data_IF_233100103383
#
_entry.id   IF_233100103383
#
_cell.length_a   1.000
_cell.length_b   1.000
_cell.length_c   1.000
_cell.angle_alpha   90.00
_cell.angle_beta   90.00
_cell.angle_gamma   90.00
#
_symmetry.space_group_name_H-M   'P 1'
#
loop_
_entity.id
_entity.type
_entity.pdbx_description
1 polymer ?
#
# COMPACT_ATOMS: atom_id res chain seq x y z
N UNK A 1 -8.98 8.42 18.90
CA UNK A 1 -7.54 7.88 19.49
C UNK A 1 -7.02 6.49 18.88
N UNK A 2 -8.08 5.42 18.72
CA UNK A 2 -7.48 3.87 18.59
C UNK A 2 -6.78 4.25 16.86
N UNK A 3 -7.40 4.77 15.95
CA UNK A 3 -6.69 4.76 15.08
C UNK A 3 -5.40 5.75 14.57
N UNK A 4 -5.01 6.37 15.30
CA UNK A 4 -3.89 7.35 15.73
C UNK A 4 -2.66 6.39 16.29
N UNK A 5 -3.75 5.91 17.23
CA UNK A 5 -2.18 4.70 18.16
C UNK A 5 -1.79 3.97 17.09
N UNK A 6 -2.55 3.15 16.29
CA UNK A 6 -2.40 2.56 15.14
C UNK A 6 -1.39 2.82 14.51
N UNK A 7 -1.82 3.80 13.73
CA UNK A 7 -1.31 4.56 12.69
C UNK A 7 0.58 4.86 13.11
N UNK A 8 0.61 5.10 14.52
CA UNK A 8 1.75 5.83 15.25
C UNK A 8 3.03 4.52 15.51
N UNK A 9 2.09 3.44 15.42
CA UNK A 9 2.69 2.27 15.79
C UNK A 9 3.25 1.75 14.11
N UNK A 10 1.90 1.39 13.55
CA UNK A 10 2.69 1.37 11.86
C UNK A 10 3.89 1.95 11.31
N UNK A 11 3.51 3.09 11.39
CA UNK A 11 4.73 4.40 11.40
C UNK A 11 6.05 4.10 11.82
N UNK A 12 5.87 3.26 12.88
CA UNK A 12 7.28 3.00 13.87
C UNK A 12 7.51 1.55 12.78
N UNK A 13 6.70 0.65 13.48
CA UNK A 13 7.15 -0.85 12.29
C UNK A 13 7.69 -0.54 11.10
N UNK A 14 6.82 0.19 10.34
CA UNK A 14 7.92 0.26 9.31
C UNK A 14 8.87 0.95 9.14
N UNK A 15 8.95 1.82 9.79
CA UNK A 15 10.26 2.30 9.75
C UNK A 15 11.55 1.68 10.46
N UNK A 16 11.43 0.69 11.93
CA UNK A 16 11.82 -0.16 11.77
C UNK A 16 12.42 -1.42 11.12
N UNK A 17 11.42 -2.05 10.75
CA UNK A 17 11.92 -2.80 9.63
C UNK A 17 12.51 -2.51 8.14
N UNK A 18 11.88 -1.12 7.29
CA UNK A 18 12.56 -0.38 6.33
C UNK A 18 14.25 0.35 6.81
N UNK A 19 14.29 0.64 7.38
CA UNK A 19 15.70 1.28 8.53
C UNK A 19 16.32 0.46 9.22
N UNK A 20 17.08 -0.56 8.82
CA UNK A 20 18.17 -1.60 9.42
C UNK A 20 19.32 -0.72 10.27
N UNK A 21 18.88 0.39 10.30
CA UNK A 21 20.08 1.21 11.74
C UNK A 21 19.64 2.50 11.70
N UNK A 22 20.11 3.47 12.61
CA UNK A 22 19.88 4.44 13.25
C UNK A 22 19.62 5.79 12.69
N UNK A 23 18.39 5.27 12.81
CA UNK A 23 17.67 6.59 12.01
C UNK A 23 15.99 6.49 13.05
N UNK A 24 15.84 7.21 13.37
CA UNK A 24 14.28 7.46 14.08
C UNK A 24 13.09 8.19 13.12
N UNK A 25 11.82 7.32 13.53
CA UNK A 25 11.07 7.97 12.88
C UNK A 25 9.30 8.38 13.86
N UNK A 26 9.13 9.40 13.34
CA UNK A 26 8.03 10.01 14.35
C UNK A 26 6.81 9.75 12.72
N UNK A 27 5.51 10.07 13.71
CA UNK A 27 4.06 10.00 12.95
C UNK A 27 3.92 11.61 13.36
N UNK A 28 3.37 12.77 12.65
CA UNK A 28 3.23 13.59 12.65
C UNK A 28 2.04 13.57 12.34
N UNK A 29 0.79 14.07 13.13
CA UNK A 29 -0.73 14.18 12.50
C UNK A 29 -1.16 15.68 12.21
N UNK A 30 -1.40 16.58 11.27
CA UNK A 30 -1.00 17.48 11.11
C UNK A 30 -2.57 18.02 10.87
N UNK A 31 -3.24 19.34 11.75
CA UNK A 31 -4.48 19.83 11.44
C UNK A 31 -4.65 20.94 10.39
N UNK A 32 -3.36 21.39 9.97
CA UNK A 32 -3.12 22.39 9.38
C UNK A 32 -4.10 22.43 7.70
N UNK A 33 -5.23 23.02 7.69
CA UNK A 33 -5.73 23.28 6.57
C UNK A 33 -5.64 23.83 5.52
N UNK A 34 -4.35 24.47 5.40
CA UNK A 34 -3.80 24.40 3.58
C UNK A 34 -2.54 23.35 3.43
N UNK A 35 -2.71 22.15 4.05
CA UNK A 35 -2.24 20.98 3.83
C UNK A 35 -3.07 20.45 2.84
N UNK A 36 -1.54 20.42 1.48
CA UNK A 36 -2.55 20.12 -0.07
C UNK A 36 -2.04 18.61 0.02
N UNK A 37 -1.11 18.14 0.39
CA UNK A 37 -0.83 16.11 0.53
C UNK A 37 -1.15 15.72 1.32
N UNK A 38 -1.90 14.92 1.59
CA UNK A 38 -2.95 13.60 2.02
C UNK A 38 -1.68 12.94 3.30
N UNK A 39 -0.36 12.75 2.89
CA UNK A 39 0.73 12.16 3.54
C UNK A 39 1.85 12.62 2.21
N UNK A 40 2.96 13.11 2.71
CA UNK A 40 4.46 13.09 2.98
C UNK A 40 5.14 12.48 3.86
N UNK A 41 6.46 11.99 4.21
CA UNK A 41 7.67 12.00 4.53
C UNK A 41 8.49 13.02 4.31
N UNK A 42 8.91 13.64 5.48
CA UNK A 42 10.58 14.28 5.59
C UNK A 42 11.25 14.11 6.22
N UNK A 43 12.57 14.35 5.93
CA UNK A 43 13.84 14.04 6.28
C UNK A 43 14.18 15.10 7.37
N UNK A 44 14.84 14.99 8.10
CA UNK A 44 15.49 16.36 8.89
C UNK A 44 16.60 16.44 8.48
N UNK A 45 17.10 17.85 8.03
CA UNK A 45 18.17 18.26 7.94
C UNK A 45 19.90 17.53 8.83
N UNK A 46 20.34 16.95 7.99
CA UNK A 46 21.74 16.64 8.81
C UNK A 46 21.25 16.16 10.27
N UNK A 47 20.18 15.36 10.43
CA UNK A 47 19.85 14.10 11.02
C UNK A 47 19.39 12.73 11.03
N UNK A 48 19.76 11.33 11.13
CA UNK A 48 19.37 10.41 10.31
C UNK A 48 17.33 10.23 11.22
N UNK A 49 16.87 11.20 11.09
CA UNK A 49 15.42 11.25 11.39
C UNK A 49 14.48 11.97 10.30
N UNK A 50 13.47 10.74 9.86
CA UNK A 50 12.50 10.63 8.98
C UNK A 50 11.09 10.89 9.73
N UNK A 51 10.28 11.76 9.74
CA UNK A 51 8.79 12.26 9.48
C UNK A 51 7.99 11.88 8.68
N UNK A 52 7.04 10.66 9.28
CA UNK A 52 5.85 10.40 8.61
C UNK A 52 5.11 11.86 9.02
N UNK A 53 4.17 12.62 7.74
CA UNK A 53 3.16 13.17 7.68
C UNK A 53 1.65 13.02 7.18
N UNK A 54 0.70 13.11 8.13
CA UNK A 54 -0.43 12.42 7.60
C UNK A 54 -1.14 13.73 8.54
N UNK A 55 -2.39 14.30 7.25
CA UNK A 55 -3.30 15.16 7.62
C UNK A 55 -4.27 14.64 8.47
N UNK A 56 -4.78 15.07 9.16
CA UNK A 56 -6.15 15.11 10.02
C UNK A 56 -7.33 14.89 9.11
N UNK A 57 -7.38 16.22 8.62
CA UNK A 57 -8.31 16.26 7.50
C UNK A 57 -8.60 15.02 6.41
N UNK A 58 -7.84 15.00 6.01
CA UNK A 58 -7.59 13.33 4.83
C UNK A 58 -7.73 11.90 6.08
N UNK A 59 -7.26 11.59 7.38
CA UNK A 59 -7.89 10.48 8.03
C UNK A 59 -9.38 10.61 8.48
N UNK A 60 -9.88 12.06 8.66
CA UNK A 60 -11.63 12.36 8.84
C UNK A 60 -12.36 11.90 7.52
N UNK A 61 -11.76 12.43 6.10
CA UNK A 61 -12.37 12.08 4.68
C UNK A 61 -12.42 10.64 4.29
N UNK A 62 -11.24 9.76 4.90
CA UNK A 62 -11.20 8.28 5.42
C UNK A 62 -12.21 7.62 5.53
N UNK A 63 -12.77 8.33 7.33
CA UNK A 63 -13.44 7.92 8.06
C UNK A 63 -15.43 7.96 7.52
N UNK A 64 -15.65 9.45 7.00
CA UNK A 64 -16.36 9.31 5.92
C UNK A 64 -16.97 8.64 5.13
N UNK A 65 -16.08 7.85 4.57
CA UNK A 65 -16.47 6.60 3.25
C UNK A 65 -16.53 6.09 3.87
N UNK A 66 -16.35 5.28 5.64
CA UNK A 66 -16.93 3.87 5.47
C UNK A 66 -17.78 3.97 6.77
N UNK A 67 -18.06 5.05 7.77
CA UNK A 67 -18.71 5.77 8.69
C UNK A 67 -20.10 4.57 8.42
N UNK A 68 -20.48 4.64 7.22
CA UNK A 68 -22.02 4.14 6.76
C UNK A 68 -22.00 2.64 7.07
N UNK A 69 -20.74 2.17 7.19
CA UNK A 69 -20.75 0.93 6.90
C UNK A 69 -21.18 -0.20 8.56
N UNK A 70 -21.03 0.82 9.32
CA UNK A 70 -20.95 -0.11 11.23
C UNK A 70 -21.90 -1.04 11.70
N UNK A 71 -23.12 -1.28 10.33
CA UNK A 71 -24.23 -1.89 11.09
C UNK A 71 -24.25 -3.14 9.62
N UNK A 72 -23.12 -3.65 9.08
CA UNK A 72 -23.56 -4.35 8.35
C UNK A 72 -23.34 -5.66 8.90
N UNK A 73 -24.01 -6.58 8.72
CA UNK A 73 -23.57 -7.71 9.05
C UNK A 73 -22.88 -8.46 8.68
N UNK A 74 -22.49 -8.60 7.73
CA UNK A 74 -21.28 -9.17 6.79
C UNK A 74 -19.53 -8.86 7.56
N UNK A 75 -19.64 -7.73 8.26
CA UNK A 75 -18.52 -7.32 9.03
C UNK A 75 -18.25 -7.73 10.15
N UNK A 76 -16.97 -8.81 10.46
CA UNK A 76 -16.81 -9.33 11.91
C UNK A 76 -15.88 -8.37 12.59
N UNK A 77 -15.45 -7.52 12.23
CA UNK A 77 -14.62 -6.70 12.66
C UNK A 77 -14.95 -5.10 12.70
N UNK A 78 -14.24 -3.97 13.25
CA UNK A 78 -14.23 -2.82 13.22
C UNK A 78 -13.89 -1.78 11.77
N UNK A 79 -15.14 -0.97 11.52
CA UNK A 79 -14.76 0.08 10.19
C UNK A 79 -13.57 1.10 10.26
N UNK A 80 -13.20 1.06 11.42
CA UNK A 80 -11.86 1.81 11.68
C UNK A 80 -10.64 1.18 10.90
N UNK A 81 -9.89 -0.40 11.03
CA UNK A 81 -9.38 -0.71 10.89
C UNK A 81 -9.58 -0.51 8.85
N UNK A 82 -10.92 -0.14 8.04
CA UNK A 82 -10.25 0.12 6.91
C UNK A 82 -9.25 1.68 6.55
N UNK A 83 -9.66 2.28 7.78
CA UNK A 83 -8.81 3.95 7.95
C UNK A 83 -7.59 3.29 8.12
N UNK A 84 -7.45 2.79 9.18
CA UNK A 84 -6.35 2.63 9.44
C UNK A 84 -4.98 2.09 8.47
N UNK A 85 -5.50 0.66 7.83
CA UNK A 85 -4.78 0.22 6.47
C UNK A 85 -4.88 1.17 5.46
N UNK A 86 -5.47 1.79 4.92
CA UNK A 86 -5.54 3.40 4.60
C UNK A 86 -4.57 4.10 4.60
N UNK A 87 -4.62 4.91 5.98
CA UNK A 87 -3.38 5.52 6.07
C UNK A 87 -1.86 4.86 6.48
N UNK A 88 -1.52 3.07 6.62
CA UNK A 88 -1.06 3.03 6.45
C UNK A 88 0.02 2.65 5.25
N UNK A 89 -1.14 2.55 4.05
CA UNK A 89 -0.80 2.74 2.82
C UNK A 89 -0.30 4.07 2.34
N UNK A 90 -0.93 4.93 2.40
CA UNK A 90 -0.44 6.09 1.77
C UNK A 90 0.96 6.53 2.78
N UNK A 91 0.95 6.48 4.15
CA UNK A 91 2.49 6.37 4.49
C UNK A 91 3.50 5.46 3.75
N UNK A 92 3.24 4.12 3.66
CA UNK A 92 3.92 2.99 2.75
C UNK A 92 4.40 4.07 1.28
N UNK A 93 3.33 4.40 0.64
CA UNK A 93 3.40 5.05 -0.78
C UNK A 93 4.87 6.13 -1.10
N UNK A 94 4.72 7.10 0.25
CA UNK A 94 5.67 8.25 0.43
C UNK A 94 7.09 7.74 1.22
N UNK A 95 6.53 6.64 1.90
CA UNK A 95 8.12 6.07 1.78
C UNK A 95 8.84 5.22 1.13
N UNK A 96 7.71 4.63 0.06
CA UNK A 96 8.72 4.00 -1.27
C UNK A 96 9.40 4.89 -1.77
N UNK A 97 9.03 6.25 -2.10
CA UNK A 97 9.39 7.94 -3.10
C UNK A 97 10.67 7.69 -1.98
N UNK A 98 10.80 7.53 -0.87
CA UNK A 98 12.22 7.89 -0.45
C UNK A 98 13.42 6.78 0.01
N UNK A 99 12.68 5.75 0.36
CA UNK A 99 13.94 4.82 0.18
C UNK A 99 14.20 4.39 -1.08
N UNK A 100 13.46 4.40 -2.24
CA UNK A 100 13.59 4.17 -3.37
C UNK A 100 14.28 4.75 -4.55
N UNK A 101 14.47 6.02 -4.12
CA UNK A 101 15.19 6.78 -4.43
C UNK A 101 14.24 7.61 -5.63
N UNK A 102 12.68 7.83 -5.82
CA UNK A 102 12.15 8.26 -6.58
C UNK A 102 12.44 9.77 -6.73
N UNK A 103 12.68 10.37 -5.48
CA UNK A 103 12.92 11.74 -4.64
C UNK A 103 14.11 12.18 -5.50
N UNK A 104 15.13 11.21 -5.31
CA UNK A 104 16.71 11.49 -6.12
C UNK A 104 17.04 11.57 -7.42
N UNK A 105 16.14 10.86 -7.74
CA UNK A 105 15.97 11.27 -10.12
C UNK A 105 15.27 12.60 -9.90
N UNK A 106 16.13 13.55 -9.87
CA UNK A 106 15.36 15.02 -10.54
C UNK A 106 15.05 15.23 -11.77
N UNK A 107 14.17 14.74 -12.11
CA UNK A 107 13.26 14.04 -13.34
C UNK A 107 12.00 15.18 -14.20
N UNK A 108 12.37 16.30 -14.78
CA UNK A 108 11.19 16.52 -15.54
C UNK A 108 10.37 15.92 -15.90
N UNK A 109 10.53 14.72 -16.35
CA UNK A 109 9.89 13.72 -17.24
C UNK A 109 8.55 12.93 -16.63
N UNK A 110 7.32 13.45 -17.09
CA UNK A 110 5.97 13.55 -16.44
C UNK A 110 6.12 11.67 -16.94
N UNK A 111 6.44 11.19 -18.01
CA UNK A 111 6.72 9.71 -18.11
C UNK A 111 7.33 9.21 -16.90
N UNK A 112 8.72 9.76 -16.72
CA UNK A 112 9.61 8.85 -15.42
C UNK A 112 8.61 9.71 -14.21
N UNK A 113 8.17 10.26 -14.19
CA UNK A 113 7.31 10.75 -12.42
C UNK A 113 6.19 9.96 -12.41
N UNK A 114 5.59 9.65 -13.79
CA UNK A 114 4.46 8.63 -14.00
C UNK A 114 5.08 7.26 -13.22
N UNK A 115 5.76 6.88 -13.51
CA UNK A 115 6.24 5.26 -13.37
C UNK A 115 6.57 5.64 -11.68
N UNK A 116 7.36 6.37 -11.16
CA UNK A 116 7.63 6.58 -10.27
C UNK A 116 6.42 6.14 -9.20
N UNK A 117 5.28 6.94 -9.81
CA UNK A 117 4.24 6.89 -8.65
C UNK A 117 3.51 5.73 -8.73
N UNK A 118 3.48 5.27 -9.72
CA UNK A 118 2.90 3.59 -10.31
C UNK A 118 3.78 2.62 -9.52
N UNK A 119 5.11 2.90 -9.53
CA UNK A 119 5.55 2.17 -8.30
C UNK A 119 5.61 2.02 -7.15
N UNK A 120 5.18 3.29 -6.39
CA UNK A 120 5.13 4.03 -5.32
C UNK A 120 4.02 3.06 -4.80
N UNK A 121 2.78 2.93 -5.42
CA UNK A 121 1.40 2.40 -5.44
C UNK A 121 1.58 0.95 -5.16
N UNK A 122 2.28 0.43 -5.96
CA UNK A 122 2.80 -1.04 -5.89
C UNK A 122 3.52 -1.49 -4.75
N UNK A 123 4.51 -0.79 -4.62
CA UNK A 123 5.35 -1.01 -3.04
C UNK A 123 4.72 -0.79 -2.13
N UNK A 124 3.31 0.21 -1.93
CA UNK A 124 2.80 0.71 -0.79
C UNK A 124 1.97 -0.75 -0.34
N UNK A 125 1.58 -1.55 -1.41
CA UNK A 125 1.04 -2.74 -1.57
C UNK A 125 2.18 -4.14 -0.68
N UNK A 126 2.84 -4.05 -1.32
CA UNK A 126 4.28 -5.29 -0.38
C UNK A 126 4.30 -4.79 1.18
N UNK A 127 4.60 -3.12 1.47
CA UNK A 127 4.52 -2.89 2.52
C UNK A 127 3.64 -2.75 3.82
N UNK A 128 2.44 -2.83 3.27
CA UNK A 128 1.05 -2.85 4.00
C UNK A 128 1.17 -4.26 4.56
N UNK A 129 1.86 -5.30 3.91
CA UNK A 129 2.19 -6.76 5.06
C UNK A 129 3.08 -6.23 5.84
N UNK A 130 3.42 -4.83 6.80
CA UNK A 130 4.25 -4.97 7.71
C UNK A 130 3.08 -5.46 9.39
N UNK A 131 1.68 -5.24 9.16
CA UNK A 131 0.74 -5.81 9.95
C UNK A 131 0.60 -6.85 10.20
N UNK A 132 1.22 -7.56 9.02
CA UNK A 132 1.57 -9.39 9.68
C UNK A 132 2.61 -9.96 10.74
N UNK A 133 3.43 -9.13 10.70
CA UNK A 133 4.77 -9.50 10.93
C UNK A 133 5.68 -9.26 12.14
N UNK A 134 5.30 -7.85 12.94
CA UNK A 134 4.93 -7.38 13.90
C UNK A 134 3.52 -7.91 14.67
N UNK A 135 4.48 -8.64 15.83
CA UNK A 135 3.40 -8.96 17.28
C UNK A 135 2.70 -7.99 17.71
N UNK A 136 3.15 -6.62 17.79
CA UNK A 136 2.24 -6.10 19.01
C UNK A 136 1.43 -5.28 17.74
N UNK A 137 1.67 -4.88 16.73
CA UNK A 137 0.56 -4.93 15.61
C UNK A 137 -0.68 -5.96 15.19
N UNK A 138 -0.29 -7.10 15.29
CA UNK A 138 -1.19 -8.16 15.54
C UNK A 138 -1.97 -8.22 16.37
N UNK A 139 -1.32 -8.00 17.60
CA UNK A 139 -2.43 -7.75 18.73
C UNK A 139 -3.23 -6.42 18.63
N UNK A 140 -2.77 -5.83 18.05
CA UNK A 140 -3.42 -4.34 18.69
C UNK A 140 -4.38 -4.41 17.14
N UNK A 141 -3.92 -5.00 16.30
CA UNK A 141 -5.48 -4.98 15.28
C UNK A 141 -6.26 -5.26 15.58
N UNK A 142 -6.16 -7.07 16.51
CA UNK A 142 -7.14 -7.74 16.91
C UNK A 142 -7.99 -7.08 18.54
N UNK A 143 -7.20 -6.44 19.53
CA UNK A 143 -7.88 -5.49 20.04
C UNK A 143 -8.73 -4.39 19.81
N UNK A 144 -8.27 -3.37 18.99
CA UNK A 144 -8.65 -2.09 18.85
C UNK A 144 -9.57 -2.58 17.95
N UNK A 145 -9.57 -3.22 17.25
CA UNK A 145 -10.51 -3.31 15.74
C UNK A 145 -11.30 -4.68 15.57
N UNK A 146 -10.93 -5.45 15.91
CA UNK A 146 -11.07 -7.50 16.43
C UNK A 146 -11.19 -8.38 15.10
N UNK A 147 -9.99 -7.94 14.51
CA UNK A 147 -9.13 -8.28 13.04
C UNK A 147 -7.96 -9.54 13.96
N UNK A 148 -9.05 -10.77 13.77
CA UNK A 148 -8.09 -11.97 14.45
C UNK A 148 -7.78 -13.51 13.12
N UNK A 149 -8.58 -12.92 12.31
CA UNK A 149 -7.88 -14.02 11.08
C UNK A 149 -7.04 -13.45 10.14
N UNK A 150 -6.61 -14.52 9.25
CA UNK A 150 -5.97 -14.09 8.34
C UNK A 150 -6.60 -13.39 7.05
N UNK A 151 -7.47 -14.41 6.78
CA UNK A 151 -8.74 -13.70 6.00
C UNK A 151 -9.34 -12.23 5.76
N UNK A 152 -9.49 -12.17 7.46
CA UNK A 152 -9.96 -10.67 7.86
C UNK A 152 -9.00 -9.30 7.22
N UNK A 153 -7.88 -9.85 7.52
CA UNK A 153 -6.98 -9.11 6.73
C UNK A 153 -6.58 -8.96 5.30
N UNK A 154 -6.45 -9.90 4.65
CA UNK A 154 -6.70 -9.79 3.56
C UNK A 154 -8.03 -9.00 2.85
N UNK A 155 -8.95 -9.43 3.46
CA UNK A 155 -10.21 -8.35 2.69
C UNK A 155 -10.12 -7.26 3.12
N UNK A 156 -9.50 -6.78 4.78
CA UNK A 156 -9.72 -5.15 5.01
C UNK A 156 -8.76 -4.61 4.33
N UNK A 157 -7.35 -5.11 3.94
CA UNK A 157 -6.15 -4.33 3.10
C UNK A 157 -6.69 -4.14 2.13
N UNK A 158 -7.01 -5.00 1.68
CA UNK A 158 -7.88 -5.37 -0.11
C UNK A 158 -8.93 -4.15 -0.42
N UNK A 159 -9.67 -3.80 0.64
CA UNK A 159 -10.91 -3.18 0.42
C UNK A 159 -10.31 -1.45 1.05
N UNK A 160 -9.47 -1.46 1.57
CA UNK A 160 -9.04 -0.36 2.45
C UNK A 160 -8.20 0.54 1.50
N UNK A 161 -7.56 -0.05 0.22
CA UNK A 161 -7.25 0.22 -0.50
C UNK A 161 -8.22 1.13 -1.72
N UNK A 162 -9.09 0.48 -1.93
CA UNK A 162 -10.25 1.55 -2.65
C UNK A 162 -10.70 2.50 -2.06
N UNK A 163 -10.78 2.44 -0.59
CA UNK A 163 -11.06 3.72 0.06
C UNK A 163 -10.30 5.01 0.04
N UNK A 164 -8.73 4.53 0.15
CA UNK A 164 -7.94 4.97 -0.19
C UNK A 164 -7.92 6.15 -1.39
N UNK A 165 -7.88 5.16 -2.80
CA UNK A 165 -7.98 5.39 -3.75
C UNK A 165 -8.83 6.20 -4.44
N UNK A 166 -10.08 6.40 -3.63
CA UNK A 166 -11.38 7.30 -4.19
C UNK A 166 -11.15 8.13 -3.40
N UNK A 167 -10.47 8.58 -1.81
CA UNK A 167 -9.84 9.44 -1.72
C UNK A 167 -8.80 10.83 -2.02
N UNK A 168 -8.69 9.91 -3.07
CA UNK A 168 -7.25 10.70 -3.66
C UNK A 168 -8.10 11.17 -5.32
N UNK A 169 -8.74 10.22 -5.67
CA UNK A 169 -9.48 10.35 -7.34
C UNK A 169 -9.63 11.62 -7.56
N UNK A 170 -9.86 13.05 -6.84
CA UNK A 170 -10.13 14.37 -6.73
C UNK A 170 -8.79 14.93 -7.44
N UNK A 171 -7.76 14.25 -7.28
CA UNK A 171 -6.13 15.22 -7.80
C UNK A 171 -5.99 14.64 -9.52
N UNK A 172 -6.11 15.75 -10.54
CA UNK A 172 -5.97 15.72 -11.90
C UNK A 172 -4.88 15.82 -12.33
N UNK A 173 -3.84 15.57 -11.83
CA UNK A 173 -2.37 15.10 -12.31
C UNK A 173 -2.35 14.22 -13.38
N UNK A 174 -1.59 14.47 -14.54
CA UNK A 174 -1.36 13.60 -15.43
C UNK A 174 -0.10 12.61 -14.92
N UNK A 175 0.47 13.12 -14.49
CA UNK A 175 1.45 12.53 -13.28
C UNK A 175 0.92 11.30 -12.19
N UNK A 176 -0.35 11.57 -12.26
CA UNK A 176 -0.63 10.39 -11.24
C UNK A 176 -1.57 8.96 -12.14
N UNK A 177 -1.24 8.29 -12.04
CA UNK A 177 -2.71 6.84 -12.10
C UNK A 177 -3.64 6.96 -11.75
N UNK A 178 -4.65 6.94 -12.47
CA UNK A 178 -6.30 7.11 -12.09
C UNK A 178 -6.65 6.00 -11.15
N UNK A 179 -7.30 6.67 -10.12
CA UNK A 179 -7.61 5.78 -9.08
C UNK A 179 -8.18 4.35 -9.18
N UNK A 180 -8.43 3.83 -9.98
CA UNK A 180 -8.61 2.11 -10.12
C UNK A 180 -7.39 1.79 -10.45
N UNK A 181 -6.31 1.77 -11.05
CA UNK A 181 -4.87 1.20 -11.63
C UNK A 181 -3.89 1.64 -10.41
N UNK A 182 -4.26 3.10 -9.72
CA UNK A 182 -3.73 2.54 -8.21
C UNK A 182 -3.72 1.76 -7.20
N UNK A 183 -5.54 1.20 -7.40
CA UNK A 183 -5.39 1.05 -6.32
C UNK A 183 -5.40 -0.89 -7.34
N UNK A 184 -5.43 -1.27 -7.96
CA UNK A 184 -4.69 -2.90 -8.51
C UNK A 184 -3.46 -2.72 -8.59
N UNK A 185 -2.42 -1.69 -8.63
CA UNK A 185 -0.82 -1.87 -7.84
C UNK A 185 -0.54 -1.91 -7.19
N UNK A 186 -1.45 -1.84 -6.14
CA UNK A 186 -0.98 -1.64 -4.53
C UNK A 186 -1.93 -3.51 -4.31
N UNK A 187 -2.76 -3.74 -4.68
CA UNK A 187 -3.48 -5.38 -4.78
C UNK A 187 -2.18 -6.35 -5.29
N UNK A 188 -1.54 -5.78 -6.46
CA UNK A 188 -0.46 -6.56 -7.47
C UNK A 188 0.41 -6.73 -6.47
N UNK A 189 1.57 -5.88 -5.92
CA UNK A 189 1.97 -5.84 -4.59
C UNK A 189 1.89 -6.47 -3.54
N UNK A 190 0.77 -6.52 -2.67
CA UNK A 190 0.31 -6.70 -1.93
C UNK A 190 -0.48 -8.52 -1.85
N UNK A 191 -0.89 -8.98 -3.31
CA UNK A 191 -0.96 -10.51 -3.62
C UNK A 191 1.13 -10.93 -3.76
N UNK A 192 1.67 -10.16 -4.47
CA UNK A 192 3.10 -10.54 -4.34
C UNK A 192 3.33 -11.69 -3.65
N UNK A 193 4.24 -10.09 -2.24
CA UNK A 193 4.42 -10.53 -0.83
C UNK A 193 3.33 -11.77 -0.41
N UNK A 194 2.51 -11.96 -0.03
CA UNK A 194 1.28 -12.81 0.45
C UNK A 194 1.68 -14.12 -0.11
N UNK A 195 1.88 -14.07 -0.99
CA UNK A 195 1.78 -15.13 -2.01
C UNK A 195 3.63 -15.97 -1.63
N UNK A 196 4.51 -15.21 -1.87
CA UNK A 196 6.22 -15.35 -1.56
C UNK A 196 6.43 -15.38 -0.54
N UNK A 197 5.88 -15.29 0.86
CA UNK A 197 5.99 -15.16 1.75
C UNK A 197 5.18 -16.23 2.27
N UNK A 198 4.35 -17.41 1.83
CA UNK A 198 3.49 -18.14 2.41
C UNK A 198 2.30 -17.38 3.38
N UNK A 199 1.91 -16.37 3.26
CA UNK A 199 1.23 -16.00 4.09
C UNK A 199 -0.39 -16.27 4.09
N UNK A 200 -0.36 -16.40 2.12
CA UNK A 200 -1.77 -16.63 1.97
C UNK A 200 -1.69 -17.62 0.70
N UNK A 201 -2.55 -18.36 0.39
CA UNK A 201 -2.48 -19.02 -0.72
C UNK A 201 -3.59 -18.42 -1.56
N UNK A 202 -3.28 -18.62 -3.18
CA UNK A 202 -3.85 -18.43 -4.44
C UNK A 202 -5.07 -18.00 -4.03
N UNK A 203 -5.96 -19.19 -3.61
CA UNK A 203 -7.18 -19.29 -3.60
C UNK A 203 -7.55 -18.46 -2.05
N UNK A 204 -7.00 -17.94 -1.00
CA UNK A 204 -7.50 -17.56 0.03
C UNK A 204 -7.42 -15.91 -0.54
N UNK A 205 -6.49 -15.44 -1.59
CA UNK A 205 -6.25 -14.37 -2.19
C UNK A 205 -7.16 -14.00 -3.05
N UNK A 206 -7.89 -14.99 -3.67
CA UNK A 206 -9.32 -14.68 -5.04
C UNK A 206 -10.13 -14.33 -3.71
N UNK A 207 -10.61 -15.04 -2.81
CA UNK A 207 -11.72 -15.08 -2.03
C UNK A 207 -11.63 -13.57 -1.13
N UNK A 208 -10.74 -13.44 -0.91
CA UNK A 208 -10.57 -12.12 -0.39
C UNK A 208 -11.25 -10.78 -1.31
N UNK A 209 -10.45 -11.06 -2.71
CA UNK A 209 -10.69 -9.84 -3.57
C UNK A 209 -12.04 -10.21 -4.04
N UNK A 210 -12.82 -11.08 -4.14
CA UNK A 210 -14.11 -11.39 -4.25
C UNK A 210 -14.81 -10.56 -3.34
N UNK A 211 -14.67 -10.95 -2.23
CA UNK A 211 -15.64 -10.59 -0.61
C UNK A 211 -15.26 -9.31 -0.85
N UNK A 212 -14.10 -8.46 -1.36
CA UNK A 212 -14.03 -7.10 -1.30
C UNK A 212 -14.92 -6.67 -2.20
N UNK A 213 -15.12 -6.89 -3.37
CA UNK A 213 -15.99 -6.51 -4.60
C UNK A 213 -17.36 -6.75 -4.01
N UNK A 214 -17.75 -7.97 -3.12
CA UNK A 214 -19.28 -7.84 -2.37
C UNK A 214 -19.33 -6.87 -1.66
N UNK A 215 -18.55 -7.18 -1.00
CA UNK A 215 -18.70 -5.54 0.22
C UNK A 215 -18.54 -3.87 -0.53
N UNK A 216 -18.22 -4.07 -1.79
CA UNK A 216 -18.27 -2.53 -1.99
C UNK A 216 -19.29 -2.37 -2.72
N UNK A 217 -19.83 -3.54 -3.67
CA UNK A 217 -21.44 -3.42 -4.00
C UNK A 217 -22.92 -3.16 -2.66
N UNK A 218 -21.90 -4.16 -1.66
CA UNK A 218 -23.20 -4.12 -0.87
C UNK A 218 -23.55 -2.96 0.03
N UNK A 219 -22.00 -1.67 0.24
CA UNK A 219 -21.95 -0.40 0.44
C UNK A 219 -22.36 0.73 -0.53
N UNK A 220 -23.14 0.40 -1.64
CA UNK A 220 -23.24 1.51 -2.86
C UNK A 220 -24.07 2.54 -2.65
N UNK A 221 -24.79 2.00 -1.52
CA UNK A 221 -25.91 3.27 -1.25
C UNK A 221 -25.85 3.42 0.09
N UNK A 222 -24.95 3.06 1.55
CA UNK A 222 -24.69 3.27 2.48
C UNK A 222 -23.93 3.84 2.76
N UNK A 223 -22.34 4.56 1.87
CA UNK A 223 -21.44 5.56 2.20
C UNK A 223 -21.62 6.56 1.00
N UNK A 224 -21.18 7.81 1.13
CA UNK A 224 -20.90 8.85 0.01
C UNK A 224 -19.90 8.20 -0.89
N UNK A 225 -20.20 8.53 -2.33
CA UNK A 225 -19.50 7.96 -3.06
C UNK A 225 -19.45 6.20 -3.46
N UNK A 226 -20.55 5.50 -2.76
CA UNK A 226 -20.15 3.79 -2.64
C UNK A 226 -20.44 3.50 -4.11
N UNK A 227 -20.98 4.23 -5.14
CA UNK A 227 -21.31 3.65 -6.61
C UNK A 227 -19.73 3.87 -6.88
N UNK A 228 -18.74 4.49 -6.89
CA UNK A 228 -17.37 4.76 -7.05
C UNK A 228 -16.53 3.96 -6.89
N UNK A 229 -16.89 3.60 -5.52
CA UNK A 229 -15.97 2.66 -4.80
C UNK A 229 -16.59 1.27 -5.40
N UNK A 230 -17.48 0.78 -5.55
CA UNK A 230 -18.05 -0.33 -6.36
C UNK A 230 -16.86 -0.37 -7.80
N UNK A 231 -17.60 0.71 -8.33
CA UNK A 231 -16.34 0.97 -9.69
C UNK A 231 -14.88 0.44 -9.53
N UNK A 232 -14.70 0.93 -8.62
CA UNK A 232 -13.08 0.71 -8.73
C UNK A 232 -12.74 -0.78 -8.54
N UNK A 233 -13.43 -1.66 -7.85
CA UNK A 233 -13.58 -2.84 -7.49
C UNK A 233 -13.63 -3.67 -8.76
N UNK A 234 -14.77 -3.66 -9.82
CA UNK A 234 -15.48 -4.27 -10.56
C UNK A 234 -14.19 -4.02 -11.79
N UNK A 235 -13.79 -2.82 -11.73
CA UNK A 235 -12.97 -2.61 -13.15
C UNK A 235 -11.25 -3.47 -12.49
N UNK A 236 -11.33 -4.13 -11.63
CA UNK A 236 -9.79 -4.86 -11.45
C UNK A 236 -9.39 -5.70 -12.75
N UNK A 237 -10.43 -6.49 -13.27
CA UNK A 237 -10.51 -7.62 -14.12
C UNK A 237 -9.46 -6.64 -15.20
N UNK A 238 -9.85 -5.40 -15.82
CA UNK A 238 -9.86 -5.30 -16.83
C UNK A 238 -8.00 -4.28 -16.98
N UNK A 239 -7.70 -4.16 -15.49
CA UNK A 239 -6.77 -3.22 -15.39
C UNK A 239 -5.71 -4.44 -15.01
N UNK A 240 -5.80 -5.67 -14.63
CA UNK A 240 -5.03 -6.98 -14.90
C UNK A 240 -4.25 -7.06 -15.98
N UNK A 241 -5.48 -6.96 -16.93
CA UNK A 241 -5.05 -7.17 -18.43
C UNK A 241 -3.99 -6.35 -18.82
N UNK A 242 -4.48 -4.77 -18.75
CA UNK A 242 -3.54 -4.38 -18.80
C UNK A 242 -2.03 -3.74 -18.59
N UNK A 243 -2.01 -4.40 -16.99
CA UNK A 243 -1.00 -4.57 -16.44
C UNK A 243 -0.17 -5.83 -17.46
N UNK A 244 -0.59 -7.08 -17.10
CA UNK A 244 0.18 -7.76 -17.74
C UNK A 244 0.51 -7.27 -19.17
N UNK A 245 0.05 -6.88 -20.06
CA UNK A 245 0.36 -6.81 -21.37
C UNK A 245 0.61 -5.44 -21.58
N UNK A 246 0.81 -4.40 -21.15
CA UNK A 246 2.05 -3.52 -21.41
C UNK A 246 2.50 -2.11 -20.32
N UNK A 247 2.00 -2.40 -18.77
CA UNK A 247 2.62 -2.02 -17.84
C UNK A 247 4.04 -2.49 -17.16
N UNK A 248 3.55 -3.89 -16.84
CA UNK A 248 4.17 -4.03 -16.29
C UNK A 248 6.03 -4.65 -16.44
N UNK A 249 6.46 -4.76 -17.73
CA UNK A 249 7.55 -4.92 -18.32
C UNK A 249 8.26 -3.52 -18.06
N UNK A 250 7.42 -2.73 -18.49
CA UNK A 250 7.87 -1.08 -18.07
C UNK A 250 8.09 -0.76 -17.07
N UNK A 251 7.64 -0.67 -15.73
CA UNK A 251 7.79 -0.80 -14.59
C UNK A 251 8.66 -1.50 -14.29
N UNK A 252 8.99 -2.90 -14.22
CA UNK A 252 9.87 -4.01 -13.86
C UNK A 252 10.98 -2.98 -14.74
N UNK A 253 11.29 -2.94 -15.52
CA UNK A 253 12.65 -2.49 -16.15
C UNK A 253 13.10 -0.72 -15.68
N UNK A 254 11.90 0.02 -15.45
CA UNK A 254 12.51 1.18 -14.90
C UNK A 254 12.72 0.78 -13.16
N UNK A 255 12.26 -0.19 -12.36
CA UNK A 255 12.61 -0.23 -10.86
C UNK A 255 14.07 -0.59 -11.14
N UNK A 256 14.68 -1.33 -11.73
CA UNK A 256 15.55 -2.26 -12.03
C UNK A 256 16.71 -1.06 -12.10
N UNK A 257 16.39 0.08 -13.45
CA UNK A 257 17.44 1.08 -13.50
C UNK A 257 17.59 2.15 -12.40
N UNK A 258 16.42 2.25 -11.36
CA UNK A 258 16.52 3.09 -10.06
C UNK A 258 17.80 2.15 -9.02
N UNK A 259 17.31 1.17 -8.86
CA UNK A 259 17.87 -0.05 -8.10
C UNK A 259 19.24 0.00 -8.42
N UNK A 260 19.62 -0.09 -9.80
CA UNK A 260 21.31 0.19 -10.31
C UNK A 260 21.86 1.83 -10.15
N UNK A 261 20.82 2.55 -10.71
CA UNK A 261 21.28 4.31 -10.22
C UNK A 261 21.53 4.37 -8.70
N UNK A 262 20.57 3.83 -7.92
CA UNK A 262 20.61 3.99 -6.25
C UNK A 262 22.23 3.06 -5.82
N UNK A 263 22.48 2.26 -6.41
CA UNK A 263 23.50 0.82 -6.37
C UNK A 263 24.99 1.74 -6.63
N UNK A 264 25.05 2.38 -7.70
CA UNK A 264 26.36 3.10 -8.22
C UNK A 264 26.34 4.11 -7.10
N UNK A 265 25.62 5.17 -6.83
CA UNK A 265 25.53 6.40 -6.30
C UNK A 265 25.81 5.88 -4.41
N UNK A 266 25.24 4.87 -3.80
CA UNK A 266 25.42 4.58 -2.55
C UNK A 266 26.51 3.26 -2.13
N UNK A 267 27.40 2.91 -3.19
CA UNK A 267 28.44 2.79 -3.53
C UNK A 267 29.30 2.98 -2.02
N UNK A 268 29.18 4.25 -1.42
CA UNK A 268 29.89 4.87 -0.78
C UNK A 268 28.63 4.80 0.79
N UNK A 269 27.43 4.65 0.97
CA UNK A 269 26.27 4.50 2.06
C UNK A 269 25.13 3.64 1.65
N UNK A 270 26.11 2.10 1.80
CA UNK A 270 24.84 1.41 2.23
C UNK A 270 24.35 1.44 3.59
N UNK A 271 23.02 1.22 3.09
CA UNK A 271 21.75 0.39 4.03
C UNK A 271 20.56 1.02 3.90
N UNK A 272 19.37 0.60 3.35
CA UNK A 272 17.94 0.51 3.59
C UNK A 272 17.47 -0.69 2.64
N UNK A 273 17.57 -2.20 3.24
CA UNK A 273 17.08 -3.46 2.83
C UNK A 273 16.22 -3.80 3.82
N UNK A 274 14.95 -4.01 4.00
CA UNK A 274 14.13 -5.38 4.66
C UNK A 274 12.84 -5.27 4.42
N UNK A 275 11.87 -6.18 3.98
CA UNK A 275 10.61 -6.47 3.74
C UNK A 275 9.96 -5.58 2.21
N UNK A 276 10.40 -4.62 2.04
CA UNK A 276 10.38 -4.37 0.58
C UNK A 276 10.57 -4.58 -0.24
N UNK A 277 11.77 -5.02 -0.39
CA UNK A 277 13.09 -5.89 -1.43
C UNK A 277 12.87 -7.26 -1.58
N UNK A 278 12.19 -8.03 -0.80
CA UNK A 278 12.45 -9.29 -0.64
C UNK A 278 11.60 -9.88 -1.24
N UNK A 279 10.20 -9.19 -2.21
CA UNK A 279 9.52 -9.77 -2.57
C UNK A 279 9.87 -9.38 -4.43
N UNK A 280 10.78 -8.40 -4.62
CA UNK A 280 11.53 -8.18 -5.74
C UNK A 280 12.71 -9.10 -6.24
N UNK A 281 13.73 -8.97 -4.93
CA UNK A 281 14.82 -9.93 -5.33
C UNK A 281 14.96 -11.34 -5.65
N UNK A 282 13.55 -11.89 -5.01
CA UNK A 282 13.65 -13.64 -5.51
C UNK A 282 12.84 -14.10 -7.27
N UNK A 283 12.26 -13.28 -7.41
CA UNK A 283 11.73 -13.19 -8.94
C UNK A 283 12.80 -13.09 -10.42
N UNK A 284 13.70 -12.63 -9.83
CA UNK A 284 14.96 -12.70 -10.69
C UNK A 284 15.23 -14.10 -10.75
N UNK A 285 14.93 -14.73 -9.88
CA UNK A 285 15.60 -16.53 -9.68
C UNK A 285 14.34 -17.67 -10.01
N UNK A 286 12.93 -16.76 -10.65
CA UNK A 286 12.09 -17.43 -10.97
C UNK A 286 11.93 -17.86 -12.31
N UNK A 287 12.47 -17.06 -13.06
CA UNK A 287 12.64 -16.87 -14.41
C UNK A 287 13.20 -18.33 -14.65
N UNK A 288 13.88 -18.99 -13.70
CA UNK A 288 15.28 -19.99 -13.80
C UNK A 288 14.97 -21.31 -13.59
N UNK A 289 13.73 -21.23 -13.01
CA UNK A 289 12.74 -22.18 -12.40
C UNK A 289 12.09 -22.85 -13.82
N UNK A 290 12.53 -24.18 -13.96
CA UNK A 290 11.61 -24.38 -15.43
C UNK A 290 10.14 -25.11 -14.40
N UNK A 291 8.92 -24.97 -14.83
CA UNK A 291 7.50 -25.35 -14.63
C UNK A 291 7.77 -26.85 -14.73
N UNK A 292 7.85 -27.08 -13.31
CA UNK A 292 7.81 -28.42 -13.23
C UNK A 292 6.19 -28.67 -13.43
N UNK A 293 5.93 -29.27 -14.37
CA UNK A 293 4.25 -29.78 -14.61
C UNK A 293 3.66 -30.61 -13.65
N UNK A 294 3.27 -29.69 -12.39
CA UNK A 294 2.11 -31.11 -12.39
C UNK A 294 1.03 -31.50 -13.02
N UNK A 295 1.30 -32.58 -13.14
CA UNK A 295 0.46 -34.03 -14.25
C UNK A 295 -0.94 -33.78 -13.49
N UNK A 296 -1.83 -33.98 -14.27
CA UNK A 296 -3.25 -33.86 -13.94
C UNK A 296 -4.00 -35.39 -13.58
N UNK A 297 -4.03 -35.23 -12.31
CA UNK A 297 -5.06 -36.43 -12.00
C UNK A 297 -6.79 -35.35 -12.09
#
# INVERSE_FOLDING_TARGET
MKTAVLLAKIAHSLSANALKKDADFFLKIVTDPNTTKPAFIKKKKNEPVYGAVIALAFIESLFNRVVGMKNLDCLDFDIGAFVALAGVTAIGHEFSHVLYGHSEIDTDDETELYLQELDADRRSGCGSHVIRYDSDLVTMMNDLFGISKRIEILKATIFSHSVLALALSGSTSEVYADYRLRCFLHFDGYRSVALDTGFANFLEIEFAKMEAVRLARSVEKLVPMGKELASIRDGHGDLETLWRNSLREQLFEFADRIDEAITLRHSLDRVAVCTFNHAYSDQSNLAARPLRRVALL
#
